data_IF_026491135934
#
_entry.id   IF_026491135934
#
_cell.length_a   1.000
_cell.length_b   1.000
_cell.length_c   1.000
_cell.angle_alpha   90.00
_cell.angle_beta   90.00
_cell.angle_gamma   90.00
#
_symmetry.space_group_name_H-M   'P 1'
#
loop_
_entity.id
_entity.type
_entity.pdbx_description
1 polymer ?
#
# COMPACT_ATOMS: atom_id res chain seq x y z
N UNK A 1 1.45 -2.54 -20.16
CA UNK A 1 0.82 -1.64 -19.63
C UNK A 1 1.49 -0.87 -18.27
N UNK A 2 2.15 0.45 -18.72
CA UNK A 2 2.86 0.79 -17.48
C UNK A 2 1.87 1.46 -16.62
N UNK A 3 2.34 1.96 -14.94
CA UNK A 3 1.36 2.69 -14.26
C UNK A 3 1.76 4.43 -14.94
N UNK A 4 3.03 4.55 -14.80
CA UNK A 4 3.71 5.76 -14.93
C UNK A 4 2.94 6.24 -16.67
N UNK A 5 2.95 5.23 -17.92
CA UNK A 5 2.05 6.05 -18.51
C UNK A 5 0.53 6.18 -18.53
N UNK A 6 0.17 5.90 -17.56
CA UNK A 6 -1.36 5.76 -17.77
C UNK A 6 -1.75 7.41 -16.59
N UNK A 7 -0.77 7.44 -16.15
CA UNK A 7 -0.67 8.56 -14.94
C UNK A 7 -1.54 7.52 -13.21
N UNK A 8 -1.73 6.63 -13.61
CA UNK A 8 -2.01 6.27 -11.93
C UNK A 8 -1.23 5.98 -11.20
N UNK A 9 0.33 6.30 -11.18
CA UNK A 9 1.25 6.37 -10.25
C UNK A 9 2.41 6.72 -10.52
N UNK A 10 3.18 7.73 -10.10
CA UNK A 10 4.25 8.33 -10.31
C UNK A 10 5.74 7.10 -9.92
N UNK A 11 6.51 6.86 -10.93
CA UNK A 11 7.22 6.04 -10.29
C UNK A 11 7.93 6.09 -9.48
N UNK A 12 8.25 6.06 -7.82
CA UNK A 12 8.35 6.88 -6.77
C UNK A 12 8.21 5.39 -6.02
N UNK A 13 9.08 6.09 -4.85
CA UNK A 13 9.27 4.75 -3.76
C UNK A 13 8.31 5.13 -2.58
N UNK A 14 7.69 6.33 -2.74
CA UNK A 14 6.30 6.60 -1.68
C UNK A 14 5.57 5.46 -2.37
N UNK A 15 4.88 5.17 -1.65
CA UNK A 15 3.45 4.25 -1.45
C UNK A 15 2.48 4.89 -2.03
N UNK A 16 2.13 6.44 -1.24
CA UNK A 16 0.65 6.94 -1.52
C UNK A 16 1.35 8.37 -2.03
N UNK A 17 0.36 8.76 -3.45
CA UNK A 17 -0.14 9.60 -4.49
C UNK A 17 -1.10 10.52 -3.71
N UNK A 18 -0.99 11.87 -3.85
CA UNK A 18 -1.83 12.93 -3.49
C UNK A 18 -1.46 14.17 -2.58
N UNK A 19 -2.38 14.47 -1.94
CA UNK A 19 -1.98 15.39 -1.08
C UNK A 19 -3.73 15.96 0.05
N UNK A 20 -3.38 16.75 0.57
CA UNK A 20 -4.19 16.85 1.98
C UNK A 20 -5.63 17.44 1.42
N UNK A 21 -5.21 18.13 0.50
CA UNK A 21 -6.78 18.75 0.16
C UNK A 21 -7.40 18.64 -1.41
N UNK A 22 -7.35 17.50 -1.99
CA UNK A 22 -7.89 16.49 -2.62
C UNK A 22 -7.86 15.49 -2.34
N UNK A 23 -7.47 14.52 -1.57
CA UNK A 23 -7.00 13.44 -1.23
C UNK A 23 -5.99 12.42 -2.12
N UNK A 24 -5.65 11.35 -1.93
CA UNK A 24 -5.12 10.41 -2.46
C UNK A 24 -5.49 9.85 -4.05
N UNK A 25 -4.06 9.71 -4.97
CA UNK A 25 -4.74 9.49 -6.34
C UNK A 25 -4.42 8.43 -6.09
N UNK A 26 -3.58 7.59 -5.98
CA UNK A 26 -3.44 6.28 -5.94
C UNK A 26 -2.72 5.81 -4.96
N UNK A 27 -2.34 4.16 -4.43
CA UNK A 27 -1.61 3.74 -3.59
C UNK A 27 -0.86 2.63 -4.11
N UNK A 28 0.40 2.25 -3.75
CA UNK A 28 0.95 1.12 -4.12
C UNK A 28 1.23 0.03 -3.09
N UNK A 29 0.82 -0.95 -3.21
CA UNK A 29 0.96 -2.30 -2.33
C UNK A 29 1.96 -3.49 -3.07
N UNK A 30 3.20 -2.90 -2.05
CA UNK A 30 4.24 -3.64 -2.04
C UNK A 30 5.03 -4.45 -0.92
N UNK A 31 3.99 -4.73 -0.18
CA UNK A 31 4.55 -5.13 1.32
C UNK A 31 5.16 -4.31 1.99
N UNK A 32 5.93 -4.85 3.57
CA UNK A 32 6.49 -3.92 4.07
C UNK A 32 5.73 -3.60 5.37
N UNK A 33 4.49 -4.00 5.28
CA UNK A 33 4.00 -3.87 6.98
C UNK A 33 3.25 -5.51 7.31
N UNK A 34 3.98 -5.76 7.89
CA UNK A 34 3.49 -7.63 8.17
C UNK A 34 1.74 -7.95 8.70
N UNK A 35 1.01 -6.39 9.42
CA UNK A 35 0.06 -6.58 9.74
C UNK A 35 -0.93 -6.13 8.72
N UNK A 36 -0.62 -5.95 7.46
CA UNK A 36 -1.70 -5.54 6.35
C UNK A 36 -2.50 -6.81 6.09
N UNK A 37 -3.65 -6.95 5.95
CA UNK A 37 -3.85 -8.08 5.04
C UNK A 37 -5.15 -7.50 3.62
N UNK A 38 -4.72 -8.36 2.49
CA UNK A 38 -5.46 -8.50 1.92
C UNK A 38 -5.83 -9.22 1.34
N UNK A 39 -7.34 -9.10 1.12
CA UNK A 39 -8.32 -10.17 0.89
C UNK A 39 -8.52 -9.84 -1.01
N UNK A 40 -8.30 -9.02 -1.81
CA UNK A 40 -8.21 -8.82 -2.76
C UNK A 40 -9.37 -7.25 -3.08
N UNK A 41 -10.67 -7.70 -3.14
CA UNK A 41 -11.49 -6.85 -3.12
C UNK A 41 -11.45 -5.84 -2.05
N UNK A 42 -11.00 -6.18 -0.79
CA UNK A 42 -10.89 -5.41 0.23
C UNK A 42 -9.49 -5.50 1.06
N UNK A 43 -9.23 -4.40 1.53
CA UNK A 43 -7.79 -4.96 2.29
C UNK A 43 -7.69 -3.70 3.30
N UNK A 44 -6.58 -3.51 3.79
CA UNK A 44 -6.03 -3.00 4.96
C UNK A 44 -4.64 -2.19 4.42
N UNK A 45 -4.49 -0.89 4.88
CA UNK A 45 -3.32 -0.51 4.38
C UNK A 45 -2.50 0.24 5.20
N UNK A 46 -1.10 0.12 6.03
CA UNK A 46 -0.66 0.88 6.85
C UNK A 46 -0.25 2.37 6.32
N UNK A 47 0.04 3.47 6.56
CA UNK A 47 0.35 4.83 6.40
C UNK A 47 1.74 5.10 6.20
N UNK A 48 2.42 6.01 5.90
CA UNK A 48 3.54 6.77 6.06
C UNK A 48 3.94 6.91 7.63
N UNK A 49 5.42 7.66 7.43
CA UNK A 49 6.47 7.96 8.55
C UNK A 49 6.57 6.90 9.84
N UNK A 50 7.02 7.93 10.54
CA UNK A 50 7.42 7.31 12.00
C UNK A 50 8.99 6.73 11.76
N UNK A 51 9.80 7.08 10.54
CA UNK A 51 10.98 6.44 10.60
C UNK A 51 12.00 7.52 10.35
N UNK A 52 13.09 6.95 11.03
CA UNK A 52 14.26 8.19 11.24
C UNK A 52 14.94 7.68 9.33
N UNK A 53 14.55 8.56 8.68
CA UNK A 53 14.79 8.83 7.36
C UNK A 53 16.24 9.44 7.14
N UNK A 54 16.90 10.11 8.48
CA UNK A 54 18.46 10.74 8.36
C UNK A 54 19.82 9.74 8.35
N UNK A 55 19.56 8.58 7.85
CA UNK A 55 20.89 7.79 7.89
C UNK A 55 22.28 9.25 8.00
N UNK A 56 23.28 8.43 8.60
CA UNK A 56 25.07 8.90 8.21
C UNK A 56 24.80 8.73 6.67
N UNK A 57 25.96 9.17 6.15
CA UNK A 57 26.57 9.16 4.96
C UNK A 57 27.27 7.84 5.15
N UNK A 58 27.91 7.26 6.37
CA UNK A 58 28.41 5.78 6.26
C UNK A 58 27.38 4.84 6.29
N UNK A 59 25.87 5.47 7.02
CA UNK A 59 25.47 4.38 7.12
C UNK A 59 23.96 4.93 7.12
N UNK A 60 23.47 5.15 5.78
CA UNK A 60 22.19 5.90 4.99
C UNK A 60 21.38 4.71 5.04
N UNK A 61 19.96 5.88 5.52
CA UNK A 61 18.90 5.09 5.67
C UNK A 61 17.93 4.20 4.28
N UNK A 62 17.29 3.27 4.45
CA UNK A 62 16.51 3.00 3.29
C UNK A 62 15.05 3.45 3.84
N UNK A 63 14.74 4.29 2.82
CA UNK A 63 12.97 4.38 2.98
C UNK A 63 12.04 3.48 3.16
N UNK A 64 12.33 2.31 2.75
CA UNK A 64 11.58 1.07 2.64
C UNK A 64 11.69 0.10 3.74
N UNK A 65 12.82 0.11 4.03
CA UNK A 65 13.41 -0.78 4.94
C UNK A 65 13.78 -0.39 6.80
N UNK A 66 13.72 0.85 6.49
CA UNK A 66 13.89 1.62 7.61
C UNK A 66 12.95 1.05 8.67
N UNK A 67 13.56 0.48 10.24
CA UNK A 67 12.65 0.40 11.01
C UNK A 67 11.47 1.47 11.70
N UNK A 68 10.33 1.04 12.12
CA UNK A 68 9.65 2.72 12.68
C UNK A 68 10.31 3.12 14.07
N UNK A 69 10.44 3.97 14.37
CA UNK A 69 11.05 4.93 15.61
C UNK A 69 9.64 5.39 16.37
N UNK A 70 9.08 5.56 15.86
CA UNK A 70 8.12 6.42 16.15
C UNK A 70 6.34 6.38 15.58
N UNK A 71 5.62 7.06 16.23
CA UNK A 71 4.66 6.82 15.70
C UNK A 71 4.09 7.68 14.50
N UNK A 72 3.31 7.40 13.95
CA UNK A 72 2.89 8.20 13.02
C UNK A 72 1.57 8.98 12.50
N UNK A 73 1.36 9.74 12.13
CA UNK A 73 0.51 10.87 12.43
C UNK A 73 -0.15 11.41 11.25
N UNK A 74 -1.69 11.67 11.38
CA UNK A 74 -2.12 12.36 10.46
C UNK A 74 -1.42 13.72 9.86
N UNK A 75 -0.98 14.31 9.93
CA UNK A 75 -0.23 15.69 10.08
C UNK A 75 0.52 14.90 9.24
N UNK A 76 1.12 14.15 8.69
CA UNK A 76 1.81 13.53 7.11
C UNK A 76 1.34 13.68 5.80
N UNK A 77 2.15 14.54 5.41
CA UNK A 77 0.65 15.20 4.08
C UNK A 77 -0.12 14.02 3.09
N UNK A 78 0.97 12.61 3.25
CA UNK A 78 -0.03 11.17 2.57
C UNK A 78 -0.60 11.14 3.24
N UNK A 79 -0.21 10.78 4.81
CA UNK A 79 -1.43 10.43 5.63
C UNK A 79 -2.74 11.12 5.72
N UNK A 80 -2.45 12.34 5.33
CA UNK A 80 -3.98 12.74 5.61
C UNK A 80 -4.41 13.20 4.19
N UNK A 81 -3.90 12.40 3.39
CA UNK A 81 -4.20 12.72 1.52
C UNK A 81 -5.32 11.21 1.59
N UNK A 82 -5.09 10.20 2.50
CA UNK A 82 -6.16 9.45 2.69
C UNK A 82 -6.88 9.22 3.43
N UNK A 83 -6.93 10.26 4.51
CA UNK A 83 -7.88 10.43 5.41
C UNK A 83 -8.64 11.19 4.83
N UNK A 84 -8.06 11.88 3.79
CA UNK A 84 -9.03 13.18 3.38
C UNK A 84 -9.85 12.04 1.83
N UNK A 85 -9.30 10.89 1.39
CA UNK A 85 -9.85 10.36 0.83
C UNK A 85 -11.26 9.23 1.08
N UNK A 86 -11.05 8.82 2.49
CA UNK A 86 -12.34 8.36 3.40
C UNK A 86 -13.29 9.34 3.33
N UNK A 87 -12.79 10.62 4.21
CA UNK A 87 -13.83 11.52 4.41
C UNK A 87 -14.98 11.74 2.42
N UNK A 88 -14.14 12.20 1.65
CA UNK A 88 -14.85 12.47 0.23
C UNK A 88 -15.27 11.06 -0.37
N UNK A 89 -14.95 10.10 -0.27
CA UNK A 89 -15.23 8.68 -0.57
C UNK A 89 -14.73 8.68 -2.37
N UNK A 90 -14.24 9.36 -2.70
CA UNK A 90 -13.57 9.36 -4.25
C UNK A 90 -12.79 8.16 -4.08
N UNK A 91 -12.69 7.96 -5.69
CA UNK A 91 -11.81 6.46 -5.83
C UNK A 91 -10.33 6.87 -6.07
N UNK A 92 -9.82 5.70 -5.43
CA UNK A 92 -8.89 5.74 -5.28
C UNK A 92 -7.74 4.74 -6.44
N UNK A 93 -6.67 4.97 -7.20
CA UNK A 93 -6.51 3.99 -8.08
C UNK A 93 -4.94 3.00 -7.49
N UNK A 94 -5.40 1.67 -7.49
CA UNK A 94 -4.51 0.69 -6.24
C UNK A 94 -3.50 -0.28 -7.63
N UNK A 95 -2.08 0.11 -7.27
CA UNK A 95 -1.75 -1.09 -7.77
C UNK A 95 -0.91 -1.92 -6.52
N UNK A 96 -0.87 -3.19 -7.94
CA UNK A 96 0.05 -4.40 -6.71
C UNK A 96 1.19 -4.51 -6.88
N UNK A 97 2.43 -4.86 -6.27
CA UNK A 97 3.60 -4.91 -6.78
C UNK A 97 3.96 -6.48 -6.28
N UNK A 98 4.75 -7.21 -7.54
CA UNK A 98 5.58 -8.63 -6.62
C UNK A 98 6.02 -8.59 -5.43
N UNK A 99 6.48 -8.04 -4.56
CA UNK A 99 6.73 -8.08 -3.22
C UNK A 99 5.76 -8.48 -2.47
N UNK A 100 4.29 -8.17 -2.85
CA UNK A 100 3.30 -8.36 -1.96
C UNK A 100 2.95 -9.44 -1.24
N UNK A 101 2.81 -9.90 -0.41
CA UNK A 101 2.67 -11.04 0.40
C UNK A 101 0.93 -11.53 0.52
N UNK A 102 0.74 -11.64 -1.22
CA UNK A 102 -0.91 -12.08 -1.27
C UNK A 102 -1.09 -12.73 -2.27
N UNK A 103 -2.29 -13.85 -2.63
CA UNK A 103 -2.24 -13.77 -3.84
C UNK A 103 -2.34 -13.23 -4.94
N UNK A 104 -3.15 -11.99 -4.64
CA UNK A 104 -3.45 -11.22 -5.42
C UNK A 104 -2.27 -10.56 -6.06
N UNK A 105 -1.17 -10.42 -5.56
CA UNK A 105 0.15 -9.47 -5.95
C UNK A 105 0.56 -10.39 -7.58
N UNK A 106 1.05 -9.53 -8.86
CA UNK A 106 1.56 -10.59 -9.43
C UNK A 106 3.11 -10.52 -9.60
N UNK A 107 3.14 -12.10 -10.51
CA UNK A 107 4.56 -12.45 -10.29
C UNK A 107 5.64 -11.87 -10.85
N UNK A 108 5.64 -10.53 -10.91
CA UNK A 108 6.38 -9.79 -11.33
C UNK A 108 6.09 -8.34 -11.72
N UNK A 109 7.07 -7.30 -11.27
CA UNK A 109 6.30 -6.01 -11.31
C UNK A 109 5.21 -5.36 -10.65
N UNK A 110 4.89 -4.43 -11.81
CA UNK A 110 3.55 -3.96 -10.99
C UNK A 110 2.06 -3.61 -11.86
N UNK A 111 1.12 -4.12 -11.04
CA UNK A 111 -0.38 -4.46 -11.67
C UNK A 111 -1.11 -2.97 -11.22
N UNK A 112 -1.98 -2.66 -12.61
CA UNK A 112 -3.28 -1.44 -11.96
C UNK A 112 -4.19 -2.38 -11.50
N UNK A 113 -4.98 -2.54 -10.76
CA UNK A 113 -5.82 -3.56 -10.15
C UNK A 113 -7.64 -3.05 -9.99
N UNK A 114 -7.66 -1.28 -10.47
CA UNK A 114 -8.60 -0.79 -10.76
C UNK A 114 -9.21 0.48 -9.22
N UNK A 115 -9.87 0.79 -9.05
CA UNK A 115 -10.11 1.84 -7.96
C UNK A 115 -11.17 1.01 -7.08
N UNK A 116 -10.64 1.80 -5.99
CA UNK A 116 -11.10 1.93 -4.50
C UNK A 116 -11.40 2.90 -4.07
N UNK A 117 -12.44 2.39 -3.27
CA UNK A 117 -12.56 3.81 -2.09
C UNK A 117 -11.90 3.16 -0.50
N UNK A 118 -11.60 4.68 -0.09
CA UNK A 118 -11.29 4.41 1.46
C UNK A 118 -12.21 4.19 2.70
N UNK A 119 -12.67 3.43 3.03
CA UNK A 119 -13.70 3.50 3.96
C UNK A 119 -13.88 3.90 5.18
N UNK A 120 -12.54 3.67 5.85
CA UNK A 120 -12.29 4.17 7.27
C UNK A 120 -10.73 4.37 7.21
N UNK A 121 -10.55 5.26 7.60
CA UNK A 121 -9.13 6.24 8.51
C UNK A 121 -9.15 6.42 10.26
N UNK A 122 -8.27 5.37 10.78
CA UNK A 122 -8.05 5.62 11.92
C UNK A 122 -6.72 5.13 12.36
N UNK A 123 -6.27 4.89 13.97
CA UNK A 123 -5.03 4.89 14.53
C UNK A 123 -4.87 3.87 15.49
N UNK A 124 -4.08 2.75 15.20
CA UNK A 124 -3.87 1.75 15.45
C UNK A 124 -3.10 1.40 16.08
N UNK A 125 -2.54 0.45 16.71
CA UNK A 125 -1.02 -0.04 17.42
C UNK A 125 -0.23 -0.88 16.11
N UNK A 126 0.55 -0.35 15.51
CA UNK A 126 1.24 -1.94 14.81
C UNK A 126 1.71 -2.95 15.62
N UNK A 127 1.74 -4.35 15.09
CA UNK A 127 1.92 -5.56 15.94
C UNK A 127 2.95 -5.82 16.08
N UNK A 128 4.17 -5.26 15.09
CA UNK A 128 5.79 -5.76 15.19
C UNK A 128 6.11 -4.90 16.59
N UNK A 129 6.23 -3.55 16.78
CA UNK A 129 6.91 -2.50 17.74
C UNK A 129 6.05 -1.94 18.88
N UNK A 130 4.62 -2.16 18.17
CA UNK A 130 3.74 -1.42 19.84
C UNK A 130 3.22 -0.01 19.12
N UNK A 131 4.13 0.71 18.01
CA UNK A 131 3.79 2.23 18.08
C UNK A 131 2.84 2.34 17.09
N UNK A 132 1.95 3.36 17.17
CA UNK A 132 0.63 4.17 16.61
C UNK A 132 1.27 4.00 15.36
N UNK A 133 0.53 3.64 14.57
CA UNK A 133 0.43 3.46 12.82
C UNK A 133 -1.40 4.28 12.28
N UNK A 134 -1.02 4.97 11.57
CA UNK A 134 -2.56 5.35 10.60
C UNK A 134 -2.86 4.10 9.97
N UNK A 135 -3.90 3.60 10.19
CA UNK A 135 -4.48 2.72 9.30
C UNK A 135 -5.78 3.12 8.12
N UNK A 136 -5.86 2.06 7.38
CA UNK A 136 -7.08 2.70 6.39
C UNK A 136 -7.69 1.22 5.74
N UNK A 137 -9.03 1.23 5.80
CA UNK A 137 -9.57 -0.03 5.38
C UNK A 137 -10.10 0.70 3.73
N UNK A 138 -9.67 0.06 2.66
CA UNK A 138 -10.13 0.26 1.20
C UNK A 138 -10.93 -1.16 0.98
N UNK A 139 -12.18 -0.55 -0.31
CA UNK A 139 -13.02 -1.68 -0.74
C UNK A 139 -12.60 -1.30 -1.90
N UNK A 140 -13.40 -2.24 -2.54
CA UNK A 140 -12.91 -1.89 -4.22
C UNK A 140 -14.26 -1.44 -5.16
N UNK A 141 -14.30 -0.57 -5.99
CA UNK A 141 -15.57 -0.20 -6.60
C UNK A 141 -16.11 -1.28 -7.27
N UNK A 142 -17.58 -1.68 -7.52
CA UNK A 142 -18.18 -2.61 -8.11
C UNK A 142 -17.93 -2.25 -9.04
N UNK A 143 -18.44 -3.48 -10.37
CA UNK A 143 -18.55 -3.36 -12.14
C UNK A 143 -17.17 -3.36 -12.99
N UNK A 144 -16.11 -3.82 -11.72
CA UNK A 144 -14.39 -3.99 -12.71
C UNK A 144 -14.38 -5.44 -12.71
N UNK A 145 -13.50 -5.34 -13.78
CA UNK A 145 -13.03 -7.15 -13.89
C UNK A 145 -12.38 -7.48 -12.87
N UNK A 146 -12.98 -8.45 -12.69
CA UNK A 146 -12.35 -9.38 -11.28
C UNK A 146 -11.12 -9.48 -11.80
N UNK A 147 -10.53 -9.70 -10.38
CA UNK A 147 -8.89 -9.70 -10.01
C UNK A 147 -8.05 -10.66 -10.04
N UNK A 148 -6.86 -10.77 -11.28
CA UNK A 148 -6.15 -12.13 -11.26
C UNK A 148 -5.79 -12.36 -9.43
N UNK A 149 -6.49 -13.86 -9.81
CA UNK A 149 -6.17 -14.81 -7.98
C UNK A 149 -4.64 -15.85 -8.40
N UNK A 150 -3.61 -15.96 -7.73
CA UNK A 150 -2.50 -16.96 -7.77
C UNK A 150 -2.66 -17.86 -7.27
N UNK A 151 -2.94 -19.09 -7.76
CA UNK A 151 -3.22 -20.42 -6.82
C UNK A 151 -1.49 -20.80 -6.36
N UNK A 152 -1.29 -20.34 -5.39
CA UNK A 152 0.03 -20.32 -4.63
C UNK A 152 0.81 -21.96 -4.35
N UNK A 153 -0.31 -22.66 -3.92
CA UNK A 153 -0.22 -24.55 -3.82
C UNK A 153 0.00 -24.82 -4.95
N UNK A 154 -0.48 -24.71 -6.15
CA UNK A 154 -0.38 -25.25 -7.25
C UNK A 154 1.44 -24.75 -7.61
N UNK A 155 2.02 -23.14 -7.68
CA UNK A 155 2.82 -22.87 -7.67
C UNK A 155 4.18 -23.37 -7.12
N UNK A 156 3.68 -23.85 -5.57
CA UNK A 156 4.79 -24.63 -4.83
C UNK A 156 4.95 -25.98 -5.40
N UNK A 157 3.83 -26.27 -5.83
CA UNK A 157 3.38 -27.94 -5.87
C UNK A 157 4.97 -28.18 -7.15
N UNK A 158 4.25 -27.07 -8.53
CA UNK A 158 5.48 -26.74 -9.43
C UNK A 158 6.76 -26.87 -9.60
N UNK A 159 7.04 -25.95 -8.65
CA UNK A 159 8.28 -25.81 -8.13
C UNK A 159 9.11 -27.23 -7.48
N UNK A 160 8.54 -27.51 -6.72
CA UNK A 160 9.18 -28.97 -6.62
C UNK A 160 9.18 -30.30 -7.38
N UNK A 161 8.62 -30.32 -8.20
CA UNK A 161 8.49 -31.05 -9.43
C UNK A 161 9.85 -30.79 -10.05
N UNK A 162 10.42 -29.50 -10.06
CA UNK A 162 11.76 -29.23 -10.85
C UNK A 162 12.82 -29.87 -9.74
#
# INVERSE_FOLDING_TARGET
MEASTDAVHAPTVAGISGNATVGAYSVALSGGYPDDVDLGEAFTYTGSGGRDLKGTKQNPKNLRTAPQTSDQTFENSLNAALKRSAETKKPVRVIRGFKLQSPYAPTEGYRYDGLYTVEKAWMGTGLTNGLLVCRYAFKRVRGQDPLPVRDLERERMEMEEE
#
